data_IF_538314190344
#
_entry.id   IF_538314190344
#
_cell.length_a   1.000
_cell.length_b   1.000
_cell.length_c   1.000
_cell.angle_alpha   90.00
_cell.angle_beta   90.00
_cell.angle_gamma   90.00
#
_symmetry.space_group_name_H-M   'P 1'
#
loop_
_entity.id
_entity.type
_entity.pdbx_description
1 polymer ?
#
# COMPACT_ATOMS: atom_id res chain seq x y z
N UNK A 1 48.89 -28.88 -63.15
CA UNK A 1 48.63 -28.45 -61.61
C UNK A 1 47.48 -27.10 -61.60
N UNK A 2 46.77 -27.78 -61.26
CA UNK A 2 45.68 -26.60 -60.77
C UNK A 2 44.85 -26.93 -59.62
N UNK A 3 45.56 -25.43 -59.02
CA UNK A 3 44.97 -25.86 -57.36
C UNK A 3 43.42 -25.50 -56.85
N UNK A 4 42.63 -26.10 -56.86
CA UNK A 4 41.12 -26.33 -56.13
C UNK A 4 41.01 -25.10 -54.93
N UNK A 5 40.23 -24.47 -54.76
CA UNK A 5 40.42 -23.82 -53.90
C UNK A 5 38.73 -24.02 -53.49
N UNK A 6 38.66 -24.70 -51.96
CA UNK A 6 37.29 -25.29 -51.65
C UNK A 6 37.57 -23.56 -50.96
N UNK A 7 35.94 -22.82 -51.53
CA UNK A 7 35.12 -21.76 -50.74
C UNK A 7 34.08 -22.69 -49.38
N UNK A 8 34.66 -22.40 -48.27
CA UNK A 8 33.40 -22.77 -46.80
C UNK A 8 32.75 -21.68 -46.75
N UNK A 9 31.17 -22.07 -47.07
CA UNK A 9 30.17 -21.57 -47.13
C UNK A 9 30.24 -21.63 -45.26
N UNK A 10 30.16 -20.62 -44.56
CA UNK A 10 29.64 -20.59 -43.63
C UNK A 10 27.78 -20.23 -43.53
N UNK A 11 27.18 -21.80 -42.99
CA UNK A 11 26.20 -20.75 -42.91
C UNK A 11 25.33 -20.62 -41.40
N UNK A 12 25.10 -19.37 -41.45
CA UNK A 12 24.75 -18.91 -40.12
C UNK A 12 23.18 -19.25 -39.78
N UNK A 13 23.71 -20.06 -38.40
CA UNK A 13 22.75 -20.85 -37.90
C UNK A 13 21.36 -19.36 -36.72
N UNK A 14 20.54 -18.75 -37.99
CA UNK A 14 19.70 -17.99 -37.17
C UNK A 14 19.23 -18.69 -35.64
N UNK A 15 20.10 -18.65 -34.80
CA UNK A 15 19.35 -19.56 -33.28
C UNK A 15 18.63 -17.83 -33.11
N UNK A 16 16.82 -18.12 -33.38
CA UNK A 16 16.22 -17.05 -32.84
C UNK A 16 15.53 -17.10 -30.96
N UNK A 17 16.70 -16.89 -30.54
CA UNK A 17 16.45 -16.55 -29.17
C UNK A 17 15.45 -15.95 -29.01
N UNK A 18 14.23 -16.21 -28.43
CA UNK A 18 12.96 -15.34 -28.03
C UNK A 18 13.93 -15.02 -26.94
N UNK A 19 14.16 -13.71 -26.55
CA UNK A 19 14.15 -13.11 -25.63
C UNK A 19 13.21 -13.51 -24.59
N UNK A 20 13.34 -13.58 -23.15
CA UNK A 20 12.21 -13.12 -22.75
C UNK A 20 11.55 -12.29 -23.03
N UNK A 21 10.58 -11.97 -22.99
CA UNK A 21 9.74 -11.08 -23.06
C UNK A 21 9.92 -10.71 -21.62
N UNK A 22 10.24 -9.22 -21.31
CA UNK A 22 10.18 -8.64 -20.12
C UNK A 22 8.97 -8.43 -20.21
N UNK A 23 8.54 -9.23 -18.72
CA UNK A 23 7.06 -8.79 -17.87
C UNK A 23 7.44 -6.71 -17.78
N UNK A 24 6.25 -6.29 -18.80
CA UNK A 24 6.29 -4.71 -18.63
C UNK A 24 6.24 -5.20 -16.53
N UNK A 25 7.04 -4.51 -16.72
CA UNK A 25 7.53 -3.94 -14.92
C UNK A 25 6.28 -2.38 -15.22
N UNK A 26 4.97 -2.92 -15.05
CA UNK A 26 4.04 -2.14 -14.43
C UNK A 26 4.91 -0.99 -14.13
N UNK A 27 5.06 0.46 -13.49
CA UNK A 27 5.36 1.07 -12.60
C UNK A 27 5.42 0.65 -11.27
N UNK A 28 6.40 0.76 -10.65
CA UNK A 28 5.94 0.92 -9.12
C UNK A 28 5.41 2.39 -8.41
N UNK A 29 3.86 2.28 -8.95
CA UNK A 29 3.65 3.87 -8.88
C UNK A 29 1.97 3.54 -8.79
N UNK A 30 1.16 4.86 -8.96
CA UNK A 30 -0.33 4.92 -9.43
C UNK A 30 -0.35 3.73 -9.90
N UNK A 31 -1.72 2.53 -9.41
CA UNK A 31 -2.68 1.73 -10.54
C UNK A 31 -4.04 2.70 -10.88
N UNK A 32 -4.24 2.89 -12.35
CA UNK A 32 -5.63 3.38 -12.56
C UNK A 32 -6.80 2.51 -12.06
N UNK A 33 -7.75 2.67 -11.33
CA UNK A 33 -8.78 2.06 -10.52
C UNK A 33 -9.84 1.93 -11.20
N UNK A 34 -9.53 2.98 -12.41
CA UNK A 34 -10.98 3.36 -13.30
C UNK A 34 -11.54 1.43 -13.90
N UNK A 35 -12.55 1.68 -13.60
CA UNK A 35 -13.65 0.00 -13.68
C UNK A 35 -13.42 -0.72 -12.90
N UNK A 36 -12.69 -0.31 -11.89
CA UNK A 36 -12.93 -1.46 -10.67
C UNK A 36 -14.22 -2.15 -10.08
N UNK A 37 -14.18 -2.96 -9.13
CA UNK A 37 -14.78 -3.44 -8.28
C UNK A 37 -14.57 -2.19 -7.05
N UNK A 38 -15.76 -1.84 -6.10
CA UNK A 38 -15.57 -1.06 -5.05
C UNK A 38 -16.74 -1.09 -3.93
N UNK A 39 -16.62 -0.92 -2.98
CA UNK A 39 -17.56 -1.01 -2.03
C UNK A 39 -17.59 0.34 -1.55
N UNK A 40 -18.77 0.69 -0.64
CA UNK A 40 -19.22 2.46 -0.36
C UNK A 40 -19.66 2.16 1.42
N UNK A 41 -18.40 2.06 1.94
CA UNK A 41 -18.55 1.96 3.39
C UNK A 41 -18.29 3.47 3.76
N UNK A 42 -19.29 3.74 4.68
CA UNK A 42 -19.87 5.10 5.15
C UNK A 42 -19.95 4.73 6.39
N UNK A 43 -19.01 6.45 7.53
CA UNK A 43 -18.95 6.52 8.78
C UNK A 43 -17.97 4.77 8.99
N UNK A 44 -17.63 4.50 9.97
CA UNK A 44 -16.85 3.34 10.37
C UNK A 44 -17.50 2.34 9.71
N UNK A 45 -17.84 1.87 8.46
CA UNK A 45 -18.34 0.62 8.21
C UNK A 45 -17.15 -0.17 7.24
N UNK A 46 -16.75 -1.28 7.54
CA UNK A 46 -15.93 -1.94 6.71
C UNK A 46 -16.13 -3.18 6.09
N UNK A 47 -15.11 -3.72 4.71
CA UNK A 47 -15.86 -4.79 3.86
C UNK A 47 -14.90 -5.43 4.00
N UNK A 48 -14.94 -7.12 4.25
CA UNK A 48 -14.27 -7.79 3.58
C UNK A 48 -14.10 -8.53 2.68
N UNK A 49 -12.75 -8.58 1.94
CA UNK A 49 -12.44 -8.89 0.28
C UNK A 49 -11.22 -9.62 0.22
N UNK A 50 -11.62 -10.95 0.14
CA UNK A 50 -10.31 -12.31 -0.34
C UNK A 50 -9.77 -11.42 -1.08
N UNK A 51 -8.56 -11.57 -0.56
CA UNK A 51 -7.11 -12.03 -1.55
C UNK A 51 -6.79 -12.74 -2.49
N UNK A 52 -6.89 -12.10 -3.32
CA UNK A 52 -6.24 -12.59 -4.74
C UNK A 52 -4.68 -13.75 -4.43
N UNK A 53 -4.44 -13.73 -3.25
CA UNK A 53 -3.15 -14.81 -2.82
C UNK A 53 -2.93 -14.72 -1.35
N UNK A 54 -2.12 -15.26 -0.43
CA UNK A 54 -1.95 -15.38 0.65
C UNK A 54 -0.69 -14.69 1.00
N UNK A 55 -0.83 -13.02 1.94
CA UNK A 55 -0.08 -12.37 2.00
C UNK A 55 0.23 -12.51 3.34
N UNK A 56 1.36 -12.09 4.27
CA UNK A 56 2.62 -12.61 4.82
C UNK A 56 2.53 -10.81 5.81
N UNK A 57 2.05 -10.74 6.38
CA UNK A 57 1.32 -9.47 7.38
C UNK A 57 2.58 -10.01 8.94
N UNK A 58 3.61 -9.35 8.79
CA UNK A 58 4.69 -9.64 9.67
C UNK A 58 5.40 -11.11 9.62
N UNK A 59 5.04 -11.42 8.49
CA UNK A 59 5.78 -12.73 8.48
C UNK A 59 5.29 -14.45 9.12
N UNK A 60 5.40 -15.26 8.22
CA UNK A 60 5.27 -16.71 8.86
C UNK A 60 4.17 -16.70 9.19
N UNK A 61 3.60 -17.60 10.75
CA UNK A 61 2.01 -17.35 10.83
C UNK A 61 0.70 -16.82 10.63
N UNK A 62 1.52 -15.14 10.56
CA UNK A 62 0.57 -14.05 10.53
C UNK A 62 -0.33 -13.99 8.63
N UNK A 63 0.02 -14.96 8.22
CA UNK A 63 -0.17 -14.85 6.69
C UNK A 63 -1.93 -14.44 6.77
N UNK A 64 -2.54 -14.34 5.45
CA UNK A 64 -4.20 -14.07 6.00
C UNK A 64 -4.40 -14.00 4.30
N UNK A 65 -5.55 -14.65 4.09
CA UNK A 65 -6.23 -14.62 2.57
C UNK A 65 -7.22 -13.58 2.13
N UNK A 66 -7.38 -12.79 3.26
CA UNK A 66 -8.20 -11.79 3.12
C UNK A 66 -8.02 -11.00 4.00
N UNK A 67 -8.46 -9.39 3.61
CA UNK A 67 -8.11 -8.11 4.02
C UNK A 67 -9.72 -7.22 4.16
N UNK A 68 -9.93 -6.90 5.45
CA UNK A 68 -10.70 -5.69 5.62
C UNK A 68 -10.73 -4.28 5.33
N UNK A 69 -11.45 -3.50 4.71
CA UNK A 69 -11.14 -2.33 3.76
C UNK A 69 -11.73 -1.66 4.78
N UNK A 70 -11.44 -0.59 5.35
CA UNK A 70 -12.41 0.73 5.77
C UNK A 70 -12.47 1.53 5.85
N UNK A 71 -13.39 2.74 5.64
CA UNK A 71 -13.46 3.89 4.93
C UNK A 71 -12.42 4.75 5.42
N UNK A 72 -11.42 5.30 6.54
CA UNK A 72 -10.66 5.82 7.01
C UNK A 72 -9.61 5.35 6.33
N UNK A 73 -9.33 5.29 5.52
CA UNK A 73 -7.96 5.05 5.20
C UNK A 73 -7.32 3.72 5.36
N UNK A 74 -7.43 2.68 5.75
CA UNK A 74 -6.68 1.51 6.54
C UNK A 74 -7.27 0.24 5.92
N UNK A 75 -6.15 -0.49 5.97
CA UNK A 75 -6.54 -2.14 5.82
C UNK A 75 -6.64 -2.99 7.35
N UNK A 76 -7.25 -3.99 7.57
CA UNK A 76 -6.88 -4.52 8.46
C UNK A 76 -6.79 -6.07 8.40
N UNK A 77 -5.82 -6.92 8.36
CA UNK A 77 -5.47 -8.47 8.28
C UNK A 77 -5.99 -9.38 9.01
N UNK A 78 -7.02 -10.12 9.24
CA UNK A 78 -7.39 -10.99 10.44
C UNK A 78 -8.97 -10.87 10.45
N UNK A 79 -9.46 -11.59 11.26
CA UNK A 79 -11.03 -11.95 11.60
C UNK A 79 -11.83 -10.80 12.26
N UNK A 80 -10.51 -9.66 12.71
CA UNK A 80 -11.19 -8.93 13.27
C UNK A 80 -10.77 -7.63 13.07
N UNK A 81 -11.73 -6.28 13.05
CA UNK A 81 -11.20 -5.45 12.71
C UNK A 81 -12.41 -4.17 13.76
N UNK A 82 -11.56 -2.78 13.65
CA UNK A 82 -12.30 -1.57 14.41
C UNK A 82 -13.72 -0.98 14.16
N UNK A 83 -13.97 -0.14 15.46
CA UNK A 83 -15.42 0.54 15.15
C UNK A 83 -15.16 1.55 15.90
N UNK A 84 -13.52 2.52 15.86
CA UNK A 84 -13.32 3.65 16.04
C UNK A 84 -13.51 5.07 15.05
N UNK A 85 -14.27 5.79 15.47
CA UNK A 85 -14.72 7.32 14.65
C UNK A 85 -13.70 7.96 14.68
N UNK A 86 -12.60 7.79 15.43
CA UNK A 86 -11.27 8.59 15.44
C UNK A 86 -9.83 7.65 15.56
N UNK A 87 -8.61 8.03 14.98
CA UNK A 87 -7.75 7.63 15.53
C UNK A 87 -7.00 7.24 16.32
N UNK A 88 -6.34 6.53 16.62
CA UNK A 88 -6.15 5.99 18.40
C UNK A 88 -4.83 6.42 18.43
N UNK A 89 -4.37 6.17 19.63
CA UNK A 89 -2.10 6.21 19.77
C UNK A 89 -2.07 5.37 19.10
N UNK A 90 -0.74 5.90 18.89
CA UNK A 90 -0.11 4.68 18.02
C UNK A 90 1.22 4.47 18.88
N UNK A 91 1.47 3.34 19.19
CA UNK A 91 1.54 2.25 18.64
C UNK A 91 -0.03 1.61 19.96
N UNK A 92 -0.97 0.61 19.26
CA UNK A 92 -2.11 0.13 19.25
C UNK A 92 -1.16 -1.19 20.57
N UNK A 93 -1.95 -0.47 22.22
CA UNK A 93 -1.03 -1.57 22.67
C UNK A 93 -1.46 -2.83 23.25
N UNK A 94 -2.91 -3.57 23.19
CA UNK A 94 -3.36 -4.55 22.99
C UNK A 94 -4.31 -4.56 21.65
N UNK A 95 -4.32 -6.15 21.80
CA UNK A 95 -5.46 -7.05 20.96
C UNK A 95 -6.79 -6.72 21.36
N UNK A 96 -6.82 -6.11 22.72
CA UNK A 96 -8.29 -6.56 23.46
C UNK A 96 -8.46 -5.26 23.21
N UNK A 97 -8.50 -4.26 22.40
CA UNK A 97 -9.36 -3.52 21.96
C UNK A 97 -9.41 -3.38 20.07
N UNK A 98 -9.46 -4.34 19.65
CA UNK A 98 -9.62 -5.11 17.78
C UNK A 98 -8.57 -4.47 17.05
N UNK A 99 -7.74 -3.77 17.86
CA UNK A 99 -6.81 -2.52 16.76
C UNK A 99 -5.93 -3.40 16.59
N UNK A 100 -5.63 -4.52 16.16
CA UNK A 100 -4.25 -5.22 15.65
C UNK A 100 -4.30 -5.82 14.03
N UNK A 101 -3.43 -5.71 13.62
CA UNK A 101 -2.92 -5.77 12.22
C UNK A 101 -3.56 -4.76 11.67
N UNK A 102 -2.97 -3.84 11.60
CA UNK A 102 -3.20 -2.38 10.21
C UNK A 102 -2.21 -1.88 9.31
N UNK A 103 -2.65 -1.79 8.04
CA UNK A 103 -1.97 -1.18 7.32
C UNK A 103 -2.75 0.41 6.83
N UNK A 104 -2.23 1.52 7.69
CA UNK A 104 -2.87 2.50 7.39
C UNK A 104 -1.86 3.67 6.21
N UNK A 105 -3.25 3.76 5.33
CA UNK A 105 -2.21 5.29 4.77
C UNK A 105 -2.55 6.44 5.39
N UNK A 106 -3.97 6.51 5.65
CA UNK A 106 -4.36 8.14 6.54
C UNK A 106 -5.10 7.70 7.67
N UNK A 107 -5.83 6.61 8.32
CA UNK A 107 -6.76 6.91 9.22
C UNK A 107 -7.24 8.00 9.72
N UNK A 108 -8.01 8.56 8.94
CA UNK A 108 -8.73 10.09 9.12
C UNK A 108 -9.90 9.71 9.41
N UNK A 109 -10.48 10.46 10.32
CA UNK A 109 -12.15 10.55 10.56
C UNK A 109 -12.57 11.44 9.14
N UNK A 110 -12.49 10.95 7.80
CA UNK A 110 -13.57 11.16 6.89
C UNK A 110 -14.70 11.36 6.91
N UNK A 111 -15.34 12.63 7.15
CA UNK A 111 -16.84 12.84 6.48
C UNK A 111 -17.19 11.85 5.48
N UNK A 112 -16.80 10.81 4.91
CA UNK A 112 -16.34 9.87 4.19
C UNK A 112 -18.02 10.33 2.87
N UNK A 113 -17.87 10.19 2.32
CA UNK A 113 -19.14 10.86 0.89
C UNK A 113 -17.73 10.29 -0.60
N UNK A 114 -17.79 8.79 -0.18
CA UNK A 114 -16.80 8.16 -1.68
C UNK A 114 -17.09 6.69 -1.76
N UNK A 115 -16.19 6.09 -2.60
CA UNK A 115 -16.01 4.74 -3.30
C UNK A 115 -14.52 4.39 -2.63
N UNK A 116 -14.43 2.91 -1.94
CA UNK A 116 -13.17 2.33 -1.71
C UNK A 116 -12.99 1.58 -3.04
N UNK A 117 -12.08 1.75 -3.44
CA UNK A 117 -12.08 0.84 -5.03
C UNK A 117 -11.36 -0.28 -4.81
N UNK A 118 -11.05 -1.36 -5.50
CA UNK A 118 -9.83 -2.67 -5.17
C UNK A 118 -9.97 -3.40 -6.48
N UNK A 119 -9.14 -3.85 -6.50
CA UNK A 119 -8.66 -4.80 -8.09
C UNK A 119 -7.56 -5.45 -7.47
N UNK A 120 -7.24 -6.55 -8.63
CA UNK A 120 -5.67 -7.29 -8.99
C UNK A 120 -4.88 -6.93 -9.94
N UNK A 121 -3.92 -5.89 -10.02
CA UNK A 121 -3.34 -6.11 -11.13
C UNK A 121 -1.89 -7.08 -11.33
N UNK A 122 -1.14 -7.39 -12.83
CA UNK A 122 -0.36 -8.13 -13.23
C UNK A 122 -0.44 -9.73 -13.14
N UNK A 123 -0.03 -10.35 -12.95
CA UNK A 123 0.16 -11.54 -13.45
C UNK A 123 1.51 -12.55 -12.89
N UNK A 124 0.86 -13.98 -12.72
CA UNK A 124 1.86 -15.40 -11.98
C UNK A 124 2.12 -14.77 -10.61
N UNK A 125 3.16 -14.53 -10.18
CA UNK A 125 3.55 -14.30 -8.98
C UNK A 125 3.83 -12.83 -8.49
N UNK A 126 3.71 -11.88 -9.64
CA UNK A 126 4.04 -10.58 -10.05
C UNK A 126 2.84 -9.82 -9.72
N UNK A 127 1.67 -10.05 -8.40
CA UNK A 127 0.55 -9.58 -8.97
C UNK A 127 0.53 -8.38 -7.31
N UNK A 128 -0.34 -7.20 -7.44
CA UNK A 128 -0.44 -6.62 -6.56
C UNK A 128 -1.79 -6.22 -6.70
N UNK A 129 -2.54 -6.36 -5.41
CA UNK A 129 -3.87 -6.18 -4.81
C UNK A 129 -3.84 -4.86 -4.08
N UNK A 130 -4.45 -4.08 -4.84
CA UNK A 130 -4.56 -2.38 -4.76
C UNK A 130 -6.10 -1.99 -4.24
N UNK A 131 -5.90 -1.35 -3.07
CA UNK A 131 -7.45 -0.44 -2.90
C UNK A 131 -7.21 0.49 -2.77
N UNK A 132 -8.08 1.50 -3.21
CA UNK A 132 -7.98 2.87 -3.49
C UNK A 132 -8.78 3.43 -2.65
N UNK A 133 -8.85 4.57 -2.03
CA UNK A 133 -9.78 5.49 -1.42
C UNK A 133 -9.68 6.89 -2.37
N UNK A 134 -11.01 7.13 -2.60
CA UNK A 134 -11.91 7.87 -3.99
C UNK A 134 -13.01 8.67 -2.65
N UNK A 135 -12.37 9.87 -1.99
CA UNK A 135 -13.47 10.19 -1.03
C UNK A 135 -13.06 11.90 -0.90
N UNK A 136 -14.14 12.51 -0.09
CA UNK A 136 -14.07 13.23 0.74
C UNK A 136 -13.35 13.69 2.05
N UNK A 137 -12.83 14.67 2.55
CA UNK A 137 -12.91 14.89 4.20
C UNK A 137 -13.75 15.65 4.74
N UNK A 138 -14.74 16.39 3.92
CA UNK A 138 -15.63 17.29 4.11
C UNK A 138 -17.26 16.83 3.45
N UNK A 139 -18.22 17.15 4.37
CA UNK A 139 -19.53 16.79 3.53
C UNK A 139 -19.73 17.64 2.51
N UNK A 140 -19.33 18.43 2.08
CA UNK A 140 -19.72 19.53 1.03
C UNK A 140 -18.85 19.16 -0.24
N UNK A 141 -18.10 17.75 -0.56
CA UNK A 141 -17.58 17.42 -1.19
C UNK A 141 -16.27 18.48 -1.80
N UNK A 142 -15.77 19.23 -1.46
CA UNK A 142 -15.08 20.16 -1.39
C UNK A 142 -13.49 19.66 -1.64
N UNK A 143 -13.06 18.51 -0.67
CA UNK A 143 -11.76 18.03 0.11
C UNK A 143 -11.63 16.90 -0.39
N UNK A 144 -10.89 16.58 -1.68
CA UNK A 144 -10.74 15.27 -2.20
C UNK A 144 -9.41 14.89 -1.11
N UNK A 145 -9.81 13.73 -1.61
CA UNK A 145 -8.87 13.02 -1.13
C UNK A 145 -8.54 11.06 -1.48
N UNK A 146 -7.44 11.04 -2.91
CA UNK A 146 -7.17 10.24 -3.71
C UNK A 146 -6.14 9.37 -2.95
N UNK A 147 -6.11 7.92 -2.87
CA UNK A 147 -4.94 7.09 -2.19
C UNK A 147 -5.02 6.13 -2.26
N UNK A 148 -4.01 5.27 -2.67
CA UNK A 148 -3.88 4.07 -2.22
C UNK A 148 -3.08 3.18 -1.27
N UNK A 149 -3.69 1.63 -1.28
CA UNK A 149 -2.75 0.89 -0.36
C UNK A 149 -2.11 -0.20 -1.23
N UNK A 150 -1.04 -0.66 -1.67
CA UNK A 150 -0.89 -1.94 -2.65
C UNK A 150 -0.19 -2.70 -1.60
N UNK A 151 -0.58 -4.36 -1.96
CA UNK A 151 -0.30 -5.26 -1.56
C UNK A 151 0.83 -6.06 -2.31
N UNK A 152 1.86 -6.35 -2.75
CA UNK A 152 2.72 -7.17 -3.10
C UNK A 152 2.97 -8.47 -3.40
N UNK A 153 2.62 -9.28 -3.93
CA UNK A 153 2.78 -10.62 -3.63
C UNK A 153 4.50 -11.36 -3.52
N UNK A 154 5.09 -11.03 -4.45
CA UNK A 154 6.02 -11.60 -4.47
C UNK A 154 7.45 -10.97 -3.59
N UNK A 155 7.21 -9.36 -3.25
CA UNK A 155 7.95 -9.52 -1.88
C UNK A 155 7.15 -8.79 -0.77
N UNK A 156 6.01 -9.27 -0.59
CA UNK A 156 5.48 -8.99 0.70
C UNK A 156 5.53 -7.86 1.52
N UNK A 157 5.80 -6.72 0.30
CA UNK A 157 5.94 -4.89 0.65
C UNK A 157 4.45 -4.15 0.96
N UNK A 158 4.38 -3.49 1.37
CA UNK A 158 3.37 -2.67 1.73
C UNK A 158 3.61 -1.01 1.04
N UNK A 159 2.88 -0.81 -0.06
CA UNK A 159 3.26 0.33 -0.23
C UNK A 159 1.87 1.70 -0.48
N UNK A 160 2.07 2.95 0.21
CA UNK A 160 1.36 3.92 0.05
C UNK A 160 1.32 4.71 -1.02
N UNK A 161 0.18 5.09 -2.30
CA UNK A 161 0.63 6.17 -2.91
C UNK A 161 -0.27 7.61 -3.23
N UNK A 162 0.11 8.14 -2.89
CA UNK A 162 -1.01 9.64 -1.87
C UNK A 162 -1.08 10.33 -3.71
N UNK A 163 -2.20 10.57 -4.18
CA UNK A 163 -2.44 11.52 -5.95
C UNK A 163 -2.90 12.58 -5.16
N UNK A 164 -3.96 12.64 -4.09
CA UNK A 164 -4.89 14.19 -3.71
C UNK A 164 -5.00 13.85 -2.68
N UNK A 165 -4.21 15.40 -1.69
CA UNK A 165 -4.46 15.03 -0.59
C UNK A 165 -5.23 16.52 -0.14
N UNK A 166 -6.25 16.91 0.85
CA UNK A 166 -7.00 18.27 0.94
C UNK A 166 -7.94 17.63 2.00
N UNK A 167 -7.49 19.23 2.57
CA UNK A 167 -9.00 19.32 3.85
C UNK A 167 -8.20 18.40 5.57
N UNK A 168 -7.11 17.50 5.24
CA UNK A 168 -6.60 16.81 5.76
C UNK A 168 -5.45 17.28 7.14
N UNK A 169 -6.15 17.78 7.63
CA UNK A 169 -5.16 18.43 8.99
C UNK A 169 -4.27 17.35 9.98
N UNK A 170 -3.95 16.29 9.87
CA UNK A 170 -3.33 14.99 10.48
C UNK A 170 -3.94 13.88 10.09
N UNK A 171 -2.88 12.51 9.96
CA UNK A 171 -3.01 11.35 9.76
C UNK A 171 -2.33 10.27 9.95
N UNK A 172 -2.50 8.96 10.36
CA UNK A 172 -1.72 7.97 10.84
C UNK A 172 -1.38 7.35 9.18
N UNK A 173 0.25 7.19 9.31
CA UNK A 173 0.87 6.35 8.07
C UNK A 173 1.83 5.25 8.69
N UNK A 174 1.36 3.94 8.35
CA UNK A 174 2.29 3.34 8.51
C UNK A 174 1.73 1.54 8.68
N UNK A 175 2.57 0.89 9.71
CA UNK A 175 1.94 -0.48 9.94
C UNK A 175 1.99 -0.33 11.26
N UNK A 176 1.14 -1.52 11.75
CA UNK A 176 0.68 -1.56 13.47
C UNK A 176 0.46 -3.39 13.26
N UNK A 177 1.06 -3.67 14.09
CA UNK A 177 0.64 -5.18 14.49
C UNK A 177 -0.41 -5.20 15.99
N UNK A 178 -0.44 -4.57 16.82
CA UNK A 178 -1.33 -4.51 17.58
C UNK A 178 -1.24 -4.95 19.26
N UNK A 179 0.58 -5.19 19.43
CA UNK A 179 0.90 -5.64 20.73
C UNK A 179 1.76 -4.06 21.69
N UNK A 180 1.65 -3.36 21.41
CA UNK A 180 2.55 -2.12 21.16
C UNK A 180 3.72 -2.43 21.02
N UNK A 181 4.50 -3.36 20.97
CA UNK A 181 5.95 -3.15 19.82
C UNK A 181 6.18 -3.52 18.61
N UNK A 182 5.55 -4.35 17.70
CA UNK A 182 5.67 -4.29 16.62
C UNK A 182 4.79 -3.08 15.65
N UNK A 183 5.82 -1.71 15.41
CA UNK A 183 4.77 -1.51 14.56
C UNK A 183 6.14 -0.13 13.66
N UNK A 184 5.69 0.19 12.82
CA UNK A 184 6.62 1.47 11.90
C UNK A 184 5.81 2.06 11.35
N UNK A 185 5.47 3.53 11.64
CA UNK A 185 4.96 4.60 11.04
C UNK A 185 5.16 5.60 11.91
N UNK A 186 4.90 7.06 11.48
CA UNK A 186 4.86 8.55 11.77
C UNK A 186 3.28 9.16 11.43
N UNK A 187 3.26 10.42 12.05
CA UNK A 187 2.14 11.61 11.83
C UNK A 187 2.14 12.35 11.21
N UNK A 188 1.79 12.55 10.07
CA UNK A 188 1.14 13.81 9.55
C UNK A 188 0.81 14.44 9.96
N UNK A 189 0.52 15.88 9.77
CA UNK A 189 -0.05 17.08 10.46
C UNK A 189 -0.56 17.97 9.99
N UNK A 190 -0.99 17.58 8.20
CA UNK A 190 -1.54 18.97 7.62
C UNK A 190 -1.23 19.73 6.98
N UNK A 191 0.23 20.33 7.42
CA UNK A 191 1.09 21.65 6.62
C UNK A 191 2.62 20.96 7.22
N UNK A 192 2.70 20.58 8.42
CA UNK A 192 4.14 20.07 8.62
C UNK A 192 4.07 18.41 8.79
N UNK A 193 5.47 18.01 9.04
CA UNK A 193 6.04 16.53 9.29
C UNK A 193 6.37 16.58 10.66
N UNK A 194 5.35 16.32 11.73
CA UNK A 194 5.65 16.81 12.93
C UNK A 194 5.69 15.24 13.88
N UNK A 195 6.75 14.74 14.16
CA UNK A 195 7.46 13.78 14.93
C UNK A 195 6.46 13.10 15.91
N UNK A 196 4.95 13.24 15.87
CA UNK A 196 4.43 11.85 16.87
C UNK A 196 3.58 13.45 17.90
N UNK A 197 2.74 13.80 17.03
CA UNK A 197 1.42 14.81 17.77
C UNK A 197 0.31 13.57 18.64
N UNK A 198 0.70 12.27 18.40
CA UNK A 198 0.31 11.28 19.45
C UNK A 198 0.43 11.24 20.43
N UNK A 199 -0.11 10.35 21.93
CA UNK A 199 0.31 10.38 23.32
C UNK A 199 2.21 9.54 23.17
N UNK A 200 2.35 8.97 21.36
CA UNK A 200 3.96 8.73 21.85
C UNK A 200 4.20 9.08 19.83
N UNK A 201 5.87 9.19 20.41
CA UNK A 201 6.13 9.60 19.37
C UNK A 201 6.06 8.61 17.81
N UNK A 202 6.06 8.89 16.69
CA UNK A 202 6.74 8.37 15.70
C UNK A 202 7.89 8.05 15.89
N UNK A 203 7.88 6.56 15.63
CA UNK A 203 9.53 5.74 15.78
C UNK A 203 9.84 6.33 14.23
N UNK A 204 9.69 7.05 13.40
CA UNK A 204 10.17 7.19 11.81
C UNK A 204 10.03 8.64 11.50
N UNK A 205 10.92 9.29 10.95
CA UNK A 205 10.24 10.53 10.11
C UNK A 205 9.85 10.23 9.14
N UNK A 206 8.63 10.93 8.85
CA UNK A 206 7.68 10.97 7.92
C UNK A 206 8.67 11.92 6.60
N UNK A 207 7.42 11.51 5.28
CA UNK A 207 7.61 13.16 4.17
C UNK A 207 7.46 14.27 4.74
N UNK A 208 8.15 15.18 4.37
CA UNK A 208 7.77 17.28 4.31
C UNK A 208 6.65 16.99 3.53
N UNK A 209 5.77 18.14 4.34
CA UNK A 209 4.66 19.11 3.75
C UNK A 209 3.62 17.69 3.19
N UNK A 210 2.65 18.62 2.27
CA UNK A 210 1.40 17.77 1.99
C UNK A 210 2.22 15.98 1.07
N UNK A 211 0.84 14.92 1.42
CA UNK A 211 1.58 13.56 1.28
C UNK A 211 1.52 13.54 -0.25
N UNK A 212 0.55 14.38 -0.69
CA UNK A 212 0.16 14.50 -2.29
C UNK A 212 1.93 14.33 -3.20
N UNK A 213 1.69 12.81 -4.40
CA UNK A 213 2.86 12.52 -4.97
C UNK A 213 3.98 12.31 -4.17
N UNK A 214 3.46 11.20 -2.81
CA UNK A 214 4.69 10.77 -2.32
C UNK A 214 4.26 9.18 -2.26
N UNK A 215 5.19 8.48 -2.83
CA UNK A 215 5.19 6.98 -2.24
C UNK A 215 5.88 6.38 -1.03
N UNK A 216 4.97 5.72 -0.35
CA UNK A 216 6.18 4.92 0.65
C UNK A 216 5.40 4.08 1.24
N UNK A 217 7.06 2.88 0.99
CA UNK A 217 6.91 1.51 1.31
C UNK A 217 7.67 0.99 2.21
N UNK A 218 7.17 0.28 2.75
CA UNK A 218 6.89 -0.56 4.18
C UNK A 218 7.65 -2.01 3.41
N UNK A 219 8.65 -2.24 4.14
CA UNK A 219 9.30 -3.90 4.13
C UNK A 219 9.58 -4.71 4.90
N UNK A 220 9.21 -5.30 4.90
CA UNK A 220 9.26 -6.28 5.97
C UNK A 220 10.57 -7.27 6.35
N UNK A 221 11.46 -6.81 7.30
CA UNK A 221 12.67 -7.13 7.70
C UNK A 221 12.34 -8.34 8.80
N UNK A 222 12.73 -9.55 8.35
CA UNK A 222 12.71 -10.77 8.66
C UNK A 222 13.68 -11.16 10.27
N UNK A 223 14.68 -9.90 10.12
CA UNK A 223 16.00 -10.65 10.90
C UNK A 223 15.77 -9.53 12.30
N UNK A 224 14.73 -8.01 11.93
CA UNK A 224 14.63 -7.39 12.81
C UNK A 224 12.92 -7.72 13.44
N UNK A 225 11.91 -8.92 12.79
CA UNK A 225 10.38 -8.48 12.50
C UNK A 225 9.85 -7.19 12.62
N UNK A 226 10.63 -6.48 12.01
CA UNK A 226 9.87 -5.35 11.89
C UNK A 226 9.84 -4.79 10.65
N UNK A 227 8.88 -3.43 10.03
CA UNK A 227 9.12 -3.36 8.69
C UNK A 227 10.09 -1.83 8.95
N UNK A 228 10.86 -1.54 7.41
CA UNK A 228 11.65 -0.87 7.00
C UNK A 228 11.02 0.26 6.14
N UNK A 229 10.48 1.49 6.78
CA UNK A 229 9.86 2.63 5.57
C UNK A 229 11.30 3.08 4.57
N UNK A 230 10.78 3.24 3.67
CA UNK A 230 11.18 4.07 2.72
C UNK A 230 10.14 4.98 1.95
N UNK A 231 10.48 6.60 1.73
CA UNK A 231 9.59 7.31 1.69
C UNK A 231 10.40 8.31 0.11
N UNK A 232 9.51 8.47 -0.80
CA UNK A 232 10.06 8.66 -2.26
C UNK A 232 9.06 9.76 -2.72
N UNK A 233 9.34 10.89 -3.27
CA UNK A 233 8.44 11.89 -3.71
C UNK A 233 8.58 11.64 -4.95
N UNK A 234 7.13 11.00 -5.54
CA UNK A 234 7.08 11.02 -7.03
C UNK A 234 5.89 11.26 -7.60
N UNK A 235 6.19 12.37 -8.12
CA UNK A 235 4.67 13.14 -8.66
C UNK A 235 3.77 12.22 -9.77
N UNK A 236 2.65 12.22 -9.34
CA UNK A 236 2.11 10.93 -9.68
C UNK A 236 1.41 11.98 -11.40
N UNK A 237 1.28 11.21 -12.67
CA UNK A 237 1.15 12.22 -13.78
C UNK A 237 -0.64 12.78 -13.31
#
# INVERSE_FOLDING_TARGET
>A
MRKCVLRATIAALCICLALPVLADIEPLGWVDYSGSEYVTPWGNNQAAVALPFTFDFYGGARSTEQVILQANGYLGFGPFLLNSDTAPAWPLYTYQENYSRVASAMWYDFHFTGRVYHQTVGSGTDRRFVVTWDTFADAAETESNIFQIQLHEATGTISYHYHTVTGVDGARVGVNYGDGVEYTGFWYDGESNFDGGGLYNANQQGPTGNLEGWTISYDFNPETGSYDAQAQYVPEP
#
